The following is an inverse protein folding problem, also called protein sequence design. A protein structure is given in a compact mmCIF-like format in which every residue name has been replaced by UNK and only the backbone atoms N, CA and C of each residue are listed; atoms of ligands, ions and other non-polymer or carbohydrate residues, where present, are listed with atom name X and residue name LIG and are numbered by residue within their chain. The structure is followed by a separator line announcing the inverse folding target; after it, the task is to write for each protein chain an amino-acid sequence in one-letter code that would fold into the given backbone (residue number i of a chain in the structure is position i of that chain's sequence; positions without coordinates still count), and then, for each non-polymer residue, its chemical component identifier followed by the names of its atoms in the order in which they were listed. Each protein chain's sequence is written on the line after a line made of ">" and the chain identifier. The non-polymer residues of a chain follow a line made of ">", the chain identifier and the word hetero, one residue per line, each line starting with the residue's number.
data_IF_284439199982
#
_entry.id   IF_284439199982
#
_cell.length_a   1.000
_cell.length_b   1.000
_cell.length_c   1.000
_cell.angle_alpha   90.00
_cell.angle_beta   90.00
_cell.angle_gamma   90.00
#
_symmetry.space_group_name_H-M   'P 1'
#
loop_
_entity.id
_entity.type
_entity.pdbx_description
1 polymer ?
#
# COMPACT_ATOMS: atom_id res chain seq x y z
N UNK A 1 18.90 31.57 55.02
CA UNK A 1 18.80 31.77 53.72
C UNK A 1 19.40 31.29 52.94
N UNK A 2 20.47 30.01 53.32
CA UNK A 2 21.15 29.00 52.43
C UNK A 2 20.54 28.11 51.62
N UNK A 3 19.42 27.52 52.17
CA UNK A 3 18.38 26.37 52.35
C UNK A 3 17.81 27.30 51.15
N UNK A 4 16.73 28.78 51.18
CA UNK A 4 15.99 28.93 50.37
C UNK A 4 16.61 29.13 48.92
N UNK A 5 17.70 30.01 48.96
CA UNK A 5 18.39 29.57 47.36
C UNK A 5 18.83 28.71 46.55
N UNK A 6 19.30 27.45 47.24
CA UNK A 6 18.87 26.10 46.95
C UNK A 6 17.29 25.62 45.90
N UNK A 7 16.48 25.62 46.59
CA UNK A 7 15.32 25.39 46.13
C UNK A 7 15.01 26.30 44.95
N UNK A 8 15.14 27.98 45.29
CA UNK A 8 15.00 28.60 44.29
C UNK A 8 15.78 27.84 42.28
N UNK A 9 16.75 28.11 43.21
CA UNK A 9 17.56 27.63 41.44
C UNK A 9 17.01 25.94 41.20
N UNK A 10 16.81 25.20 41.94
CA UNK A 10 16.28 24.04 41.19
C UNK A 10 14.85 24.32 40.61
N UNK A 11 14.42 25.57 40.88
CA UNK A 11 12.96 25.52 40.36
C UNK A 11 13.44 26.33 38.95
N UNK A 12 14.63 27.33 38.69
CA UNK A 12 14.60 27.73 37.64
C UNK A 12 15.19 26.39 36.59
N UNK A 13 16.12 25.39 37.02
CA UNK A 13 16.36 24.46 36.07
C UNK A 13 15.47 23.85 35.42
N UNK A 14 13.72 23.28 36.20
CA UNK A 14 12.97 22.43 35.87
C UNK A 14 12.48 23.66 34.58
N UNK A 15 12.07 25.04 34.55
CA UNK A 15 11.39 25.74 33.90
C UNK A 15 11.97 25.75 32.51
N UNK A 16 13.56 25.02 32.28
CA UNK A 16 13.91 24.81 30.75
C UNK A 16 13.51 23.92 30.61
N UNK A 17 12.49 23.22 30.58
CA UNK A 17 11.83 22.35 29.89
C UNK A 17 11.40 23.09 28.40
N UNK A 18 12.21 21.95 27.10
CA UNK A 18 11.54 22.72 26.00
C UNK A 18 11.04 23.40 25.84
N UNK A 19 10.64 24.46 24.66
CA UNK A 19 10.37 25.22 23.58
C UNK A 19 9.74 24.19 22.76
N UNK A 20 8.97 23.69 22.73
CA UNK A 20 8.61 23.35 20.86
C UNK A 20 8.44 24.61 20.70
N UNK A 21 9.32 24.67 19.57
CA UNK A 21 9.07 25.68 18.56
C UNK A 21 8.56 25.06 17.55
N UNK A 22 6.79 25.79 17.60
CA UNK A 22 6.37 25.53 16.56
C UNK A 22 6.79 26.31 15.76
N UNK A 23 7.44 25.95 14.56
CA UNK A 23 7.67 26.51 13.34
C UNK A 23 6.37 26.52 12.66
N UNK A 24 5.77 28.38 12.13
CA UNK A 24 5.17 28.04 11.10
C UNK A 24 5.34 27.74 10.09
N UNK A 25 6.21 27.67 9.85
CA UNK A 25 7.36 26.53 8.10
C UNK A 25 6.69 25.31 8.49
N UNK A 26 5.38 25.31 8.11
CA UNK A 26 5.38 23.53 7.92
C UNK A 26 6.27 22.85 7.27
N UNK A 27 7.45 22.27 8.13
CA UNK A 27 8.82 21.54 7.55
C UNK A 27 7.91 19.87 7.70
N UNK A 28 7.94 19.25 6.99
CA UNK A 28 7.97 17.82 7.54
C UNK A 28 8.64 17.36 8.33
N UNK A 29 7.52 17.36 10.04
CA UNK A 29 7.67 16.61 10.77
C UNK A 29 8.58 15.46 10.78
N UNK A 30 9.89 15.74 11.52
CA UNK A 30 11.11 14.41 11.69
C UNK A 30 10.09 13.10 12.66
N UNK A 31 8.91 12.46 11.85
CA UNK A 31 8.37 11.60 11.99
C UNK A 31 9.05 10.94 11.17
N UNK A 32 9.53 9.77 11.59
CA UNK A 32 10.44 8.65 10.64
C UNK A 32 9.62 8.46 9.45
N UNK A 33 10.07 8.49 8.15
CA UNK A 33 8.75 7.95 7.27
C UNK A 33 8.34 6.61 7.32
N UNK A 34 7.00 6.81 7.80
CA UNK A 34 6.24 6.13 7.42
C UNK A 34 6.04 5.10 6.27
N UNK A 35 6.73 4.22 5.78
CA UNK A 35 7.13 3.59 4.50
C UNK A 35 5.85 2.72 4.69
N UNK A 36 4.86 2.77 4.28
CA UNK A 36 3.81 2.17 3.74
C UNK A 36 4.23 1.01 2.79
N UNK A 37 4.63 -0.04 3.16
CA UNK A 37 4.21 -0.96 1.65
C UNK A 37 2.88 -0.88 1.46
N UNK A 38 2.75 -1.19 0.21
CA UNK A 38 1.40 -1.40 -0.57
C UNK A 38 1.50 -2.73 -1.71
N UNK A 39 0.51 -3.42 -2.37
CA UNK A 39 0.24 -4.03 -3.16
C UNK A 39 -0.67 -3.28 -4.01
N UNK A 40 -0.37 -3.33 -5.25
CA UNK A 40 -1.32 -2.48 -6.27
C UNK A 40 -1.31 -3.56 -7.44
N UNK A 41 -2.21 -3.42 -8.12
CA UNK A 41 -2.49 -4.16 -9.49
C UNK A 41 -3.71 -3.79 -10.34
N UNK A 42 -3.31 -3.32 -11.76
CA UNK A 42 -4.25 -3.19 -12.35
C UNK A 42 -4.81 -4.75 -13.04
N UNK A 43 -6.20 -4.47 -13.62
CA UNK A 43 -7.28 -5.40 -14.31
C UNK A 43 -7.65 -5.49 -15.90
N UNK A 44 -6.88 -5.91 -16.66
CA UNK A 44 -7.49 -5.70 -17.72
C UNK A 44 -7.98 -6.73 -18.96
N UNK A 45 -8.56 -6.57 -19.77
CA UNK A 45 -9.25 -7.35 -19.95
C UNK A 45 -7.95 -7.87 -21.20
N UNK A 46 -8.33 -8.82 -22.67
CA UNK A 46 -7.74 -9.01 -23.61
C UNK A 46 -7.59 -8.04 -24.24
N UNK A 47 -8.41 -6.92 -24.63
CA UNK A 47 -8.32 -5.62 -25.62
C UNK A 47 -7.76 -4.77 -24.70
N UNK A 48 -7.36 -5.00 -23.28
CA UNK A 48 -6.65 -3.66 -22.56
C UNK A 48 -7.87 -2.59 -21.79
N UNK A 49 -9.18 -2.97 -22.09
CA UNK A 49 -10.03 -2.51 -21.61
C UNK A 49 -9.79 -2.69 -19.59
N UNK A 50 -10.36 -1.53 -18.73
CA UNK A 50 -9.89 -1.89 -17.63
C UNK A 50 -11.46 -2.18 -16.77
N UNK A 51 -11.02 -3.30 -16.52
CA UNK A 51 -12.24 -4.10 -15.89
C UNK A 51 -12.37 -4.03 -14.04
N UNK A 52 -11.38 -3.15 -14.07
CA UNK A 52 -11.92 -1.82 -12.54
C UNK A 52 -12.69 -0.93 -12.35
N UNK A 53 -12.90 -0.08 -13.68
CA UNK A 53 -13.90 0.67 -13.81
C UNK A 53 -15.23 0.38 -14.53
N UNK A 54 -16.12 0.90 -13.50
CA UNK A 54 -17.33 0.43 -13.52
C UNK A 54 -18.01 0.88 -14.46
N UNK A 55 -17.53 1.76 -15.61
CA UNK A 55 -18.20 2.36 -16.88
C UNK A 55 -17.60 1.46 -17.65
N UNK A 56 -16.78 0.65 -18.20
CA UNK A 56 -16.47 -0.68 -18.84
C UNK A 56 -17.22 -1.80 -19.01
N UNK A 57 -17.38 -2.38 -20.00
CA UNK A 57 -18.56 -3.34 -19.99
C UNK A 57 -17.40 -4.51 -19.40
N UNK A 58 -18.28 -5.35 -18.59
CA UNK A 58 -17.40 -6.49 -18.07
C UNK A 58 -16.60 -6.23 -16.88
N UNK A 59 -16.93 -5.13 -16.26
CA UNK A 59 -15.73 -4.56 -15.50
C UNK A 59 -16.62 -5.20 -14.03
N UNK A 60 -15.68 -5.56 -13.29
CA UNK A 60 -15.90 -5.81 -11.40
C UNK A 60 -16.32 -4.58 -10.41
N UNK A 61 -17.64 -4.56 -9.95
CA UNK A 61 -17.61 -3.88 -8.82
C UNK A 61 -16.91 -4.05 -7.44
N UNK A 62 -16.84 -3.52 -6.79
CA UNK A 62 -15.49 -4.11 -5.34
C UNK A 62 -16.39 -5.16 -5.09
N UNK A 63 -17.71 -5.16 -4.95
CA UNK A 63 -18.50 -6.52 -4.16
C UNK A 63 -18.39 -8.03 -4.75
N UNK A 64 -17.74 -7.59 -6.41
CA UNK A 64 -17.71 -8.85 -6.78
C UNK A 64 -16.15 -9.34 -6.77
N UNK A 65 -15.37 -8.49 -6.03
CA UNK A 65 -14.33 -8.74 -5.97
C UNK A 65 -13.83 -9.40 -4.38
N UNK A 66 -12.86 -10.58 -4.66
CA UNK A 66 -12.62 -10.85 -3.03
C UNK A 66 -11.09 -11.28 -2.89
N UNK A 67 -10.75 -10.61 -2.08
CA UNK A 67 -9.28 -11.32 -1.32
C UNK A 67 -8.79 -11.96 -0.40
N UNK A 68 -8.18 -13.03 0.17
CA UNK A 68 -8.37 -13.54 1.17
C UNK A 68 -6.97 -14.20 0.81
N UNK A 69 -6.57 -14.61 2.08
CA UNK A 69 -5.71 -16.29 2.34
C UNK A 69 -5.92 -16.73 3.43
N UNK A 70 -5.20 -17.73 3.16
CA UNK A 70 -5.49 -18.89 3.80
C UNK A 70 -4.45 -18.50 5.77
N UNK A 71 -4.73 -18.71 6.95
CA UNK A 71 -4.34 -18.82 7.94
C UNK A 71 -3.12 -19.76 8.69
N UNK A 72 -2.47 -19.87 9.20
CA UNK A 72 -1.31 -21.17 9.77
C UNK A 72 -2.45 -22.01 10.35
N UNK A 73 -3.53 -22.11 10.11
CA UNK A 73 -4.96 -22.87 10.70
C UNK A 73 -5.55 -24.02 9.41
N UNK A 74 -5.55 -22.72 8.17
CA UNK A 74 -5.74 -23.03 7.04
C UNK A 74 -7.39 -22.56 6.59
N UNK A 75 -7.77 -21.43 7.39
CA UNK A 75 -8.81 -20.73 7.96
C UNK A 75 -8.61 -19.71 6.95
N UNK A 76 -10.02 -18.96 6.53
CA UNK A 76 -10.27 -17.93 5.21
C UNK A 76 -10.30 -16.58 6.01
N UNK A 77 -9.22 -16.00 6.05
CA UNK A 77 -8.94 -14.94 6.33
C UNK A 77 -9.42 -13.15 5.00
N UNK A 78 -10.54 -12.28 5.07
CA UNK A 78 -10.38 -11.51 4.02
C UNK A 78 -9.27 -10.73 4.25
N UNK A 79 -8.92 -10.07 3.35
CA UNK A 79 -7.58 -8.93 3.52
C UNK A 79 -8.57 -7.69 3.23
N UNK A 80 -8.13 -6.88 3.41
CA UNK A 80 -8.93 -5.42 3.19
C UNK A 80 -8.02 -4.64 1.76
N UNK A 81 -8.90 -4.20 0.76
CA UNK A 81 -8.71 -3.38 -0.44
C UNK A 81 -9.46 -2.52 -0.50
N UNK A 82 -9.20 -1.19 -1.87
CA UNK A 82 -10.05 -0.15 -2.25
C UNK A 82 -9.05 -0.11 -3.67
N UNK A 83 -10.48 0.10 -4.53
CA UNK A 83 -10.56 0.16 -6.01
C UNK A 83 -9.57 1.62 -5.70
N UNK A 84 -9.05 2.37 -6.46
CA UNK A 84 -8.07 3.59 -6.52
C UNK A 84 -8.45 4.00 -7.55
N UNK A 85 -8.98 4.95 -7.93
CA UNK A 85 -9.08 5.99 -8.94
C UNK A 85 -8.20 6.11 -9.87
N UNK A 86 -8.10 6.47 -11.36
CA UNK A 86 -6.55 6.83 -12.18
C UNK A 86 -6.29 8.29 -11.57
N UNK A 87 -5.10 8.51 -11.41
CA UNK A 87 -4.35 9.85 -10.72
C UNK A 87 -3.00 9.87 -11.51
N UNK A 88 -2.55 11.39 -11.46
CA UNK A 88 -1.15 11.59 -12.15
C UNK A 88 -0.48 11.65 -10.65
N UNK A 89 0.71 11.92 -11.01
CA UNK A 89 2.23 12.18 -10.47
C UNK A 89 3.04 13.26 -11.88
N UNK A 90 3.46 14.56 -10.62
CA UNK A 90 4.41 15.19 -11.91
C UNK A 90 5.35 14.67 -13.47
N UNK A 91 5.24 13.40 -13.14
CA UNK A 91 6.16 12.20 -14.06
C UNK A 91 5.20 11.42 -15.34
N UNK A 92 4.26 10.99 -14.56
CA UNK A 92 3.61 10.12 -15.15
C UNK A 92 2.32 10.22 -14.76
N UNK A 93 1.17 9.69 -15.77
CA UNK A 93 -0.02 9.54 -15.19
C UNK A 93 -0.70 7.71 -15.25
N UNK A 94 -1.49 7.78 -14.73
CA UNK A 94 -1.89 6.11 -14.50
C UNK A 94 -3.77 6.72 -14.95
N UNK A 95 -4.18 6.58 -16.19
CA UNK A 95 -5.32 6.31 -16.08
C UNK A 95 -5.98 5.12 -16.24
N UNK A 96 -5.66 4.24 -15.32
CA UNK A 96 -6.44 3.13 -15.25
C UNK A 96 -7.10 3.02 -13.65
N UNK A 97 -7.77 2.18 -13.01
CA UNK A 97 -8.64 2.01 -11.65
C UNK A 97 -7.28 0.80 -11.14
N UNK A 98 -6.82 1.21 -10.07
CA UNK A 98 -5.91 -0.08 -9.26
C UNK A 98 -6.79 -0.91 -8.04
N UNK A 99 -6.74 -1.94 -8.23
CA UNK A 99 -7.05 -3.00 -6.57
C UNK A 99 -5.78 -2.58 -5.67
N UNK A 100 -5.98 -1.99 -4.71
CA UNK A 100 -4.80 -1.55 -3.53
C UNK A 100 -4.94 -1.66 -2.26
N UNK A 101 -4.19 -2.33 -1.64
CA UNK A 101 -4.14 -2.82 -0.44
C UNK A 101 -2.58 -3.04 0.31
N UNK A 102 -3.05 -2.11 1.42
CA UNK A 102 -1.46 -2.12 2.56
C UNK A 102 -1.32 -3.27 3.17
N UNK A 103 -2.61 -3.91 3.53
CA UNK A 103 -3.27 -4.98 4.09
C UNK A 103 -2.65 -6.35 3.70
N UNK A 104 -2.73 -6.65 2.49
CA UNK A 104 -1.95 -7.34 1.64
C UNK A 104 -0.36 -7.41 1.84
N UNK A 105 0.16 -6.37 1.67
CA UNK A 105 1.32 -5.99 1.72
C UNK A 105 2.18 -6.24 3.01
N UNK A 106 0.99 -6.04 3.82
CA UNK A 106 2.01 -5.69 5.14
C UNK A 106 1.99 -7.06 5.68
N UNK A 107 1.01 -7.93 5.20
CA UNK A 107 0.75 -9.89 5.77
C UNK A 107 2.04 -10.26 4.68
N UNK A 108 1.89 -9.75 3.50
CA UNK A 108 3.23 -10.62 2.86
C UNK A 108 4.75 -10.56 3.52
N UNK A 109 4.76 -9.36 4.02
CA UNK A 109 6.39 -8.78 4.72
C UNK A 109 6.22 -9.40 6.00
N UNK A 110 5.09 -9.95 6.13
CA UNK A 110 5.37 -10.52 7.98
C UNK A 110 5.74 -12.24 7.48
N UNK A 111 5.60 -12.29 6.41
CA UNK A 111 5.96 -14.33 6.11
C UNK A 111 4.94 -14.57 5.24
N UNK A 112 3.57 -14.83 5.29
CA UNK A 112 2.62 -14.94 4.42
C UNK A 112 2.62 -14.62 3.06
N UNK A 113 3.35 -15.46 1.95
CA UNK A 113 2.83 -14.90 0.74
C UNK A 113 2.08 -15.55 -0.35
N UNK A 114 1.05 -16.05 0.29
CA UNK A 114 0.14 -16.90 -0.71
C UNK A 114 -1.32 -16.19 -0.50
N UNK A 115 -1.84 -15.83 -1.34
CA UNK A 115 -3.27 -14.95 -1.43
C UNK A 115 -3.81 -15.37 -2.72
N UNK A 116 -5.40 -15.33 -2.23
CA UNK A 116 -6.41 -15.40 -3.67
C UNK A 116 -7.20 -14.55 -3.56
N UNK A 117 -7.75 -14.37 -5.01
CA UNK A 117 -7.82 -13.23 -5.59
C UNK A 117 -9.64 -13.59 -6.41
N UNK A 118 -10.32 -13.79 -6.26
CA UNK A 118 -11.78 -14.15 -7.29
C UNK A 118 -12.47 -13.03 -7.55
N UNK A 119 -12.68 -12.93 -8.77
CA UNK A 119 -13.46 -11.71 -9.45
C UNK A 119 -15.06 -12.42 -10.25
N UNK A 120 -16.03 -11.97 -9.56
CA UNK A 120 -17.10 -12.31 -9.93
C UNK A 120 -17.28 -13.91 -9.72
N UNK A 121 -17.92 -14.36 -10.95
CA UNK A 121 -17.76 -16.04 -10.62
C UNK A 121 -16.89 -16.83 -10.94
N UNK A 122 -15.39 -16.18 -11.14
CA UNK A 122 -14.89 -17.02 -12.16
C UNK A 122 -13.94 -18.10 -10.78
N UNK A 123 -12.72 -18.98 -10.94
CA UNK A 123 -12.02 -19.58 -9.73
C UNK A 123 -11.27 -18.51 -9.36
N UNK A 124 -11.15 -19.10 -8.20
CA UNK A 124 -9.76 -17.84 -7.49
C UNK A 124 -8.62 -17.96 -8.24
N UNK A 125 -7.94 -17.30 -8.43
CA UNK A 125 -6.43 -17.79 -8.14
C UNK A 125 -5.34 -17.09 -7.66
N UNK A 126 -4.49 -18.49 -7.50
CA UNK A 126 -3.84 -17.86 -6.52
C UNK A 126 -2.12 -16.81 -6.97
N UNK A 127 -2.39 -15.78 -5.51
CA UNK A 127 -1.32 -14.72 -5.91
C UNK A 127 -0.19 -15.26 -4.69
N UNK A 128 1.19 -15.35 -5.53
CA UNK A 128 2.37 -15.18 -4.40
C UNK A 128 2.91 -13.90 -4.55
N UNK A 129 3.06 -12.95 -3.67
CA UNK A 129 3.70 -11.48 -3.61
C UNK A 129 4.89 -11.80 -2.72
N UNK A 130 5.73 -11.41 -2.86
CA UNK A 130 7.09 -11.07 -2.51
C UNK A 130 7.19 -9.66 -1.89
N UNK A 131 8.04 -9.22 -0.75
CA UNK A 131 7.94 -8.03 -0.61
C UNK A 131 8.95 -8.12 -0.32
N UNK A 132 10.07 -6.84 -0.12
CA UNK A 132 11.20 -6.38 -0.05
C UNK A 132 11.62 -5.12 0.37
N UNK A 133 12.02 -5.34 1.91
CA UNK A 133 11.22 -3.75 2.49
C UNK A 133 10.16 -2.98 2.63
N UNK A 134 10.08 -2.21 1.32
CA UNK A 134 8.67 -1.14 0.93
C UNK A 134 8.19 -1.65 -0.01
N UNK A 135 8.75 -2.32 -0.81
CA UNK A 135 8.47 -2.51 -2.16
C UNK A 135 8.00 -4.08 -2.55
N UNK A 136 6.96 -4.50 -3.32
CA UNK A 136 6.52 -5.41 -3.79
C UNK A 136 7.26 -5.86 -5.14
N UNK A 137 8.30 -6.90 -4.58
CA UNK A 137 8.98 -6.91 -5.78
C UNK A 137 8.33 -7.80 -7.01
N UNK A 138 7.64 -8.74 -6.69
CA UNK A 138 7.17 -9.55 -7.39
C UNK A 138 5.69 -10.04 -7.30
N UNK A 139 4.90 -10.68 -8.18
CA UNK A 139 3.61 -11.54 -7.97
C UNK A 139 3.91 -12.42 -9.18
N UNK A 140 3.36 -13.41 -8.80
CA UNK A 140 3.05 -14.50 -9.38
C UNK A 140 1.77 -14.65 -9.27
N UNK A 141 0.68 -14.88 -10.49
CA UNK A 141 -0.45 -15.62 -10.59
C UNK A 141 -0.55 -16.54 -10.80
N UNK A 142 -1.27 -18.06 -10.51
CA UNK A 142 -1.55 -19.01 -10.72
C UNK A 142 0.20 -19.69 -11.13
N UNK A 143 1.03 -19.50 -10.50
CA UNK A 143 2.53 -19.72 -10.55
C UNK A 143 3.60 -18.96 -12.38
N UNK A 144 2.20 -17.86 -12.74
CA UNK A 144 2.82 -17.07 -13.70
C UNK A 144 3.39 -15.93 -13.34
N UNK A 145 4.72 -15.24 -13.84
CA UNK A 145 5.02 -13.87 -13.54
C UNK A 145 3.90 -12.85 -13.92
N UNK A 146 3.68 -11.86 -13.03
CA UNK A 146 2.84 -10.62 -13.50
C UNK A 146 4.10 -9.77 -13.67
N UNK A 147 3.83 -9.11 -15.18
CA UNK A 147 4.73 -7.94 -15.50
C UNK A 147 3.90 -6.75 -14.72
N UNK A 148 4.76 -5.77 -14.61
CA UNK A 148 4.90 -4.39 -14.33
C UNK A 148 3.69 -3.78 -15.19
N UNK A 149 3.27 -2.48 -15.43
CA UNK A 149 2.74 -1.97 -15.85
C UNK A 149 3.79 -0.41 -16.52
N UNK A 150 3.75 -0.34 -17.52
CA UNK A 150 4.94 0.36 -18.24
C UNK A 150 5.22 2.04 -17.48
N UNK A 151 3.87 1.93 -17.18
CA UNK A 151 3.66 3.61 -16.81
C UNK A 151 4.91 3.99 -15.41
N UNK A 152 4.84 2.43 -14.62
CA UNK A 152 5.80 2.70 -13.41
C UNK A 152 6.96 2.67 -13.76
N UNK A 153 7.76 2.76 -14.96
CA UNK A 153 9.13 2.56 -15.11
C UNK A 153 9.96 3.98 -15.41
N UNK A 154 10.18 4.63 -14.20
CA UNK A 154 10.80 5.54 -13.98
C UNK A 154 10.32 6.31 -12.83
N UNK A 155 9.21 6.34 -12.43
CA UNK A 155 8.58 7.01 -11.21
C UNK A 155 8.78 6.29 -9.94
N UNK A 156 9.84 6.09 -9.42
CA UNK A 156 10.70 5.65 -7.98
C UNK A 156 9.98 6.08 -6.84
N UNK A 157 9.88 7.46 -7.13
CA UNK A 157 9.98 8.53 -5.82
C UNK A 157 7.88 8.04 -5.32
N UNK A 158 7.00 7.58 -6.35
CA UNK A 158 5.79 7.52 -5.85
C UNK A 158 4.89 6.37 -5.78
N UNK A 159 5.24 5.41 -6.57
CA UNK A 159 5.10 4.38 -6.96
C UNK A 159 6.12 3.37 -7.04
N UNK A 160 6.30 2.15 -5.94
CA UNK A 160 7.42 1.41 -6.33
C UNK A 160 7.18 -0.10 -7.42
N UNK A 161 5.72 -0.04 -7.57
CA UNK A 161 5.18 -1.24 -8.15
C UNK A 161 3.75 -1.00 -8.43
N UNK A 162 3.37 -1.10 -9.76
CA UNK A 162 1.77 -1.50 -10.00
C UNK A 162 1.98 -2.61 -10.85
N UNK A 163 1.51 -3.83 -10.74
CA UNK A 163 1.44 -4.91 -11.42
C UNK A 163 0.30 -4.69 -12.30
N UNK A 164 0.21 -5.69 -13.61
CA UNK A 164 -0.70 -5.59 -15.00
C UNK A 164 -1.56 -7.02 -15.16
N UNK A 165 -2.28 -7.38 -14.58
CA UNK A 165 -2.89 -8.51 -14.97
C UNK A 165 -3.57 -8.52 -16.06
N UNK A 166 -4.07 -9.35 -17.12
CA UNK A 166 -4.77 -9.59 -18.59
C UNK A 166 -5.46 -10.36 -18.39
N UNK A 167 -6.62 -10.73 -18.35
CA UNK A 167 -7.88 -11.58 -18.45
C UNK A 167 -8.48 -12.00 -19.70
#
# INVERSE_FOLDING_TARGET
>A
MKKVIIVLAVMFIVGIGCKKTIDPGGGPCACSPISNVYFSLSVKSSNGSDLLNAANPGAYSKDQIQLYYKDAQGVLKSVDFSIRPPFSTPKTTYAFNQLFSNTLAEIARSGNHIFFLKLGDRQPMELNVKVVGTKTERLLIDQVEVPLEPATAGDELYLKSIFSLKL
#
